data_IF_876802013554
#
_entry.id   IF_876802013554
#
_cell.length_a   1.000
_cell.length_b   1.000
_cell.length_c   1.000
_cell.angle_alpha   90.00
_cell.angle_beta   90.00
_cell.angle_gamma   90.00
#
_symmetry.space_group_name_H-M   'P 1'
#
loop_
_entity.id
_entity.type
_entity.pdbx_description
1 polymer ?
2 non-polymer ?
3 non-polymer ?
4 water ?
#
# COMPACT_ATOMS: atom_id res chain seq x y z
N UNK A 1 -8.57 18.47 6.75
CA UNK A 1 -8.23 18.91 5.37
C UNK A 1 -8.19 17.76 4.37
N UNK A 2 -8.55 18.09 3.13
CA UNK A 2 -8.72 17.12 2.08
C UNK A 2 -7.57 17.19 1.09
N UNK A 3 -7.20 16.03 0.55
CA UNK A 3 -6.15 16.01 -0.47
C UNK A 3 -6.58 15.20 -1.69
N UNK A 4 -6.13 15.66 -2.86
CA UNK A 4 -6.42 14.98 -4.10
C UNK A 4 -5.49 13.79 -4.17
N UNK A 5 -6.07 12.61 -3.94
CA UNK A 5 -5.28 11.41 -3.69
C UNK A 5 -4.57 10.87 -4.95
N UNK A 6 -5.13 11.15 -6.12
CA UNK A 6 -4.52 10.66 -7.36
C UNK A 6 -3.20 11.38 -7.63
N UNK A 7 -3.26 12.71 -7.58
CA UNK A 7 -2.08 13.55 -7.70
C UNK A 7 -1.08 13.15 -6.64
N UNK A 8 -1.57 13.04 -5.40
CA UNK A 8 -0.66 12.79 -4.29
C UNK A 8 0.17 11.53 -4.46
N UNK A 9 -0.50 10.45 -4.83
CA UNK A 9 0.16 9.19 -5.02
C UNK A 9 1.09 9.18 -6.21
N UNK A 10 0.70 9.87 -7.29
CA UNK A 10 1.53 9.94 -8.49
C UNK A 10 2.90 10.51 -8.13
N UNK A 11 2.91 11.54 -7.29
CA UNK A 11 4.14 12.18 -6.83
C UNK A 11 4.97 11.28 -5.93
N UNK A 12 4.30 10.54 -5.04
CA UNK A 12 4.98 9.51 -4.24
C UNK A 12 5.65 8.47 -5.13
N UNK A 13 4.88 7.89 -6.06
CA UNK A 13 5.41 6.91 -7.01
C UNK A 13 6.56 7.51 -7.81
N UNK A 14 6.40 8.76 -8.25
CA UNK A 14 7.44 9.41 -9.05
C UNK A 14 8.77 9.47 -8.32
N UNK A 15 8.74 9.77 -7.02
CA UNK A 15 9.97 9.87 -6.25
C UNK A 15 10.64 8.50 -6.08
N UNK A 16 9.83 7.44 -6.08
CA UNK A 16 10.34 6.06 -6.11
C UNK A 16 10.78 5.61 -7.51
N UNK A 17 10.02 6.01 -8.54
CA UNK A 17 10.29 5.61 -9.93
C UNK A 17 11.60 6.21 -10.44
N UNK A 18 12.06 7.28 -9.79
CA UNK A 18 13.21 8.06 -10.27
C UNK A 18 14.50 7.89 -9.49
N UNK A 19 14.50 7.01 -8.49
CA UNK A 19 15.68 6.85 -7.64
C UNK A 19 16.24 5.43 -7.69
N UNK A 20 17.55 5.34 -7.90
CA UNK A 20 18.30 4.08 -7.92
C UNK A 20 17.95 3.24 -9.15
N UNK A 21 17.59 1.96 -8.93
CA UNK A 21 17.14 1.04 -9.98
C UNK A 21 16.34 -0.13 -9.42
N UNK A 22 15.33 -0.56 -10.19
CA UNK A 22 14.43 -1.64 -9.79
C UNK A 22 14.41 -2.74 -10.84
N UNK A 25 10.21 -1.67 -12.14
CA UNK A 25 9.09 -1.24 -12.99
C UNK A 25 7.86 -0.86 -12.17
N UNK A 26 7.17 0.21 -12.56
CA UNK A 26 5.94 0.67 -11.88
C UNK A 26 4.75 0.81 -12.83
N UNK A 27 3.66 0.13 -12.48
CA UNK A 27 2.47 0.05 -13.31
C UNK A 27 1.28 0.72 -12.59
N UNK A 28 0.42 1.41 -13.35
CA UNK A 28 -0.64 2.24 -12.76
C UNK A 28 -2.06 1.99 -13.27
N UNK A 29 -2.98 1.72 -12.35
CA UNK A 29 -4.42 1.66 -12.62
C UNK A 29 -5.11 2.77 -11.79
N UNK A 30 -4.83 4.03 -12.17
CA UNK A 30 -5.26 5.27 -11.47
C UNK A 30 -6.19 6.17 -12.29
N UNK A 31 -7.39 6.44 -11.75
CA UNK A 31 -8.42 7.15 -12.52
C UNK A 31 -8.13 8.63 -12.75
N UNK A 32 -8.62 9.14 -13.89
CA UNK A 32 -8.66 10.57 -14.15
C UNK A 32 -9.92 11.13 -13.51
N UNK A 33 -9.93 11.07 -12.19
CA UNK A 33 -11.08 11.48 -11.43
C UNK A 33 -10.59 12.29 -10.27
N UNK A 34 -11.40 13.26 -9.86
CA UNK A 34 -11.02 14.19 -8.82
C UNK A 34 -11.41 13.67 -7.45
N UNK A 35 -10.58 12.81 -6.87
CA UNK A 35 -10.94 12.12 -5.62
C UNK A 35 -10.20 12.71 -4.44
N UNK A 36 -10.93 13.02 -3.37
CA UNK A 36 -10.34 13.60 -2.15
C UNK A 36 -10.48 12.73 -0.92
N UNK A 37 -9.41 12.68 -0.12
CA UNK A 37 -9.40 11.94 1.14
C UNK A 37 -9.04 12.89 2.27
N UNK A 38 -9.53 12.59 3.47
CA UNK A 38 -9.33 13.45 4.63
C UNK A 38 -8.35 12.72 5.53
N UNK A 39 -7.08 12.98 5.29
CA UNK A 39 -6.03 12.35 6.07
C UNK A 39 -4.85 13.24 5.85
N UNK A 40 -4.07 13.43 6.90
CA UNK A 40 -2.95 14.35 6.80
C UNK A 40 -1.95 13.78 5.80
N UNK A 41 -1.39 14.66 4.98
CA UNK A 41 -0.32 14.33 4.05
C UNK A 41 0.73 13.40 4.64
N UNK A 42 1.20 13.71 5.85
CA UNK A 42 2.32 12.98 6.42
C UNK A 42 1.95 11.55 6.81
N UNK A 43 0.69 11.34 7.19
CA UNK A 43 0.21 10.02 7.62
C UNK A 43 0.03 9.12 6.41
N UNK A 44 -0.63 9.65 5.39
CA UNK A 44 -0.80 8.89 4.16
C UNK A 44 0.55 8.61 3.48
N UNK A 45 1.49 9.55 3.58
CA UNK A 45 2.86 9.27 3.13
C UNK A 45 3.49 8.07 3.85
N UNK A 46 3.36 7.98 5.16
CA UNK A 46 3.92 6.86 5.91
C UNK A 46 3.27 5.55 5.51
N UNK A 47 1.94 5.57 5.34
CA UNK A 47 1.21 4.36 4.94
C UNK A 47 1.81 3.85 3.62
N UNK A 48 1.81 4.72 2.60
CA UNK A 48 2.30 4.32 1.29
C UNK A 48 3.80 4.00 1.28
N UNK A 49 4.60 4.79 1.97
CA UNK A 49 6.07 4.53 1.99
C UNK A 49 6.33 3.13 2.56
N UNK A 50 5.59 2.76 3.61
CA UNK A 50 5.82 1.50 4.29
C UNK A 50 5.44 0.33 3.44
N UNK A 51 4.33 0.46 2.69
CA UNK A 51 3.89 -0.60 1.81
C UNK A 51 4.81 -0.71 0.60
N UNK A 52 5.19 0.43 0.04
CA UNK A 52 6.10 0.43 -1.12
C UNK A 52 7.45 -0.12 -0.71
N UNK A 53 7.95 0.27 0.47
CA UNK A 53 9.25 -0.22 0.95
C UNK A 53 9.26 -1.74 0.99
N UNK A 54 8.18 -2.34 1.48
CA UNK A 54 8.05 -3.79 1.50
C UNK A 54 8.03 -4.41 0.11
N UNK A 55 7.23 -3.84 -0.78
CA UNK A 55 7.11 -4.37 -2.13
C UNK A 55 8.46 -4.43 -2.81
N UNK A 56 9.25 -3.37 -2.65
CA UNK A 56 10.60 -3.33 -3.25
C UNK A 56 11.61 -4.21 -2.52
N UNK A 57 11.56 -4.21 -1.19
CA UNK A 57 12.45 -5.03 -0.34
C UNK A 57 12.31 -6.51 -0.65
N UNK A 58 11.08 -6.94 -0.96
CA UNK A 58 10.75 -8.35 -1.11
C UNK A 58 10.52 -8.77 -2.56
N UNK A 59 10.90 -7.89 -3.50
CA UNK A 59 10.76 -8.11 -4.96
C UNK A 59 12.07 -8.53 -5.63
N UNK A 60 11.97 -9.33 -6.71
CA UNK A 60 13.19 -9.70 -7.43
C UNK A 60 13.19 -9.18 -8.86
N UNK A 61 14.23 -9.56 -9.61
CA UNK A 61 14.33 -9.33 -11.06
C UNK A 61 14.07 -7.89 -11.47
N UNK A 62 13.43 -7.72 -12.62
CA UNK A 62 12.79 -6.47 -13.01
C UNK A 62 11.29 -6.64 -12.82
N UNK A 63 10.90 -7.05 -11.62
CA UNK A 63 9.52 -7.35 -11.28
C UNK A 63 8.65 -6.11 -11.30
N UNK A 64 7.35 -6.31 -11.49
CA UNK A 64 6.42 -5.19 -11.59
C UNK A 64 5.79 -4.92 -10.23
N UNK A 65 5.75 -3.63 -9.87
CA UNK A 65 4.88 -3.16 -8.77
C UNK A 65 3.73 -2.35 -9.36
N UNK A 66 2.52 -2.84 -9.10
CA UNK A 66 1.31 -2.26 -9.69
C UNK A 66 0.42 -1.58 -8.65
N UNK A 67 0.13 -0.32 -8.95
CA UNK A 67 -0.73 0.51 -8.10
C UNK A 67 -2.14 0.60 -8.69
N UNK A 68 -3.16 0.44 -7.86
CA UNK A 68 -4.52 0.63 -8.36
C UNK A 68 -5.32 1.47 -7.37
N UNK A 69 -6.21 2.29 -7.91
CA UNK A 69 -7.25 2.93 -7.12
C UNK A 69 -8.58 2.58 -7.74
N UNK A 70 -9.44 1.95 -6.97
CA UNK A 70 -10.79 1.63 -7.43
C UNK A 70 -11.77 2.27 -6.52
N UNK A 71 -12.88 2.72 -7.09
CA UNK A 71 -13.83 3.53 -6.34
C UNK A 71 -15.09 2.74 -6.03
N UNK A 72 -15.42 2.63 -4.75
CA UNK A 72 -16.70 2.03 -4.36
C UNK A 72 -17.65 3.14 -3.97
N UNK A 73 -18.46 3.59 -4.94
CA UNK A 73 -19.29 4.77 -4.72
C UNK A 73 -20.34 4.54 -3.63
N UNK A 74 -20.85 3.31 -3.57
CA UNK A 74 -21.89 2.89 -2.61
C UNK A 74 -21.44 2.91 -1.16
N UNK A 75 -20.20 2.53 -0.94
CA UNK A 75 -19.61 2.53 0.40
C UNK A 75 -18.93 3.85 0.70
N UNK A 76 -18.80 4.74 -0.30
CA UNK A 76 -18.01 5.98 -0.19
C UNK A 76 -16.57 5.70 0.24
N UNK A 77 -15.99 4.66 -0.36
CA UNK A 77 -14.62 4.25 -0.08
C UNK A 77 -13.77 4.09 -1.33
N UNK A 78 -12.51 4.49 -1.26
CA UNK A 78 -11.54 4.09 -2.27
C UNK A 78 -10.83 2.86 -1.79
N UNK A 79 -10.46 2.01 -2.74
CA UNK A 79 -9.68 0.82 -2.47
C UNK A 79 -8.35 1.04 -3.18
N UNK A 80 -7.27 1.11 -2.42
CA UNK A 80 -5.97 1.44 -2.96
C UNK A 80 -5.10 0.24 -2.78
N UNK A 81 -4.49 -0.25 -3.86
CA UNK A 81 -3.72 -1.48 -3.73
C UNK A 81 -2.33 -1.38 -4.33
N UNK A 82 -1.40 -2.11 -3.72
CA UNK A 82 -0.03 -2.23 -4.20
C UNK A 82 0.27 -3.70 -4.35
N UNK A 83 0.50 -4.12 -5.60
CA UNK A 83 0.77 -5.52 -5.93
C UNK A 83 2.24 -5.66 -6.34
N UNK A 84 2.86 -6.75 -5.87
CA UNK A 84 4.24 -7.12 -6.26
C UNK A 84 4.27 -8.56 -6.74
N UNK A 85 5.40 -8.97 -7.35
CA UNK A 85 5.60 -10.31 -7.87
C UNK A 85 6.70 -11.01 -7.08
N UNK A 86 6.76 -10.67 -5.79
CA UNK A 86 7.88 -11.04 -4.93
C UNK A 86 7.71 -12.37 -4.27
N UNK A 87 8.45 -12.58 -3.18
CA UNK A 87 8.48 -13.87 -2.51
C UNK A 87 7.14 -14.34 -1.95
N UNK A 88 6.22 -13.41 -1.71
CA UNK A 88 4.91 -13.77 -1.19
C UNK A 88 4.96 -14.06 0.30
N UNK A 89 3.83 -14.51 0.85
CA UNK A 89 3.69 -14.73 2.28
C UNK A 89 3.03 -16.07 2.55
N UNK A 90 3.61 -16.89 3.45
CA UNK A 90 3.00 -18.16 3.83
C UNK A 90 1.54 -17.99 4.26
N UNK A 91 0.70 -18.93 3.84
CA UNK A 91 -0.75 -18.90 4.08
C UNK A 91 -1.14 -18.67 5.54
N UNK A 92 -0.44 -19.34 6.46
CA UNK A 92 -0.73 -19.20 7.90
C UNK A 92 -0.37 -17.81 8.48
N UNK A 93 0.51 -17.09 7.80
CA UNK A 93 1.02 -15.79 8.27
C UNK A 93 0.33 -14.55 7.68
N UNK A 94 -0.43 -14.76 6.61
CA UNK A 94 -1.00 -13.64 5.85
C UNK A 94 -1.77 -12.60 6.68
N UNK A 95 -2.45 -13.04 7.74
CA UNK A 95 -3.16 -12.07 8.56
C UNK A 95 -2.46 -11.80 9.89
N UNK A 96 -1.22 -12.24 10.01
CA UNK A 96 -0.38 -11.81 11.11
C UNK A 96 0.52 -10.66 10.71
N UNK A 97 0.65 -10.40 9.42
CA UNK A 97 1.71 -9.48 8.95
C UNK A 97 1.50 -8.04 9.41
N UNK A 98 0.27 -7.69 9.79
CA UNK A 98 0.05 -6.33 10.31
C UNK A 98 0.26 -6.20 11.80
N UNK A 99 0.54 -7.33 12.49
CA UNK A 99 0.65 -7.27 13.95
C UNK A 99 1.96 -6.59 14.36
N UNK A 100 1.94 -5.85 15.45
CA UNK A 100 3.16 -5.19 15.92
C UNK A 100 4.29 -6.19 16.14
N UNK A 101 5.43 -5.90 15.50
CA UNK A 101 6.70 -6.65 15.62
C UNK A 101 6.73 -7.98 14.87
N UNK A 102 5.62 -8.36 14.22
CA UNK A 102 5.56 -9.62 13.49
C UNK A 102 6.36 -9.58 12.19
N UNK A 103 7.30 -10.54 12.06
CA UNK A 103 8.00 -10.79 10.81
C UNK A 103 7.89 -12.27 10.44
N UNK A 104 7.84 -12.59 9.15
CA UNK A 104 7.67 -14.00 8.74
C UNK A 104 8.83 -14.88 9.25
N UNK A 105 10.04 -14.33 9.28
CA UNK A 105 11.13 -15.06 9.95
C UNK A 105 11.93 -14.22 10.94
N UNK A 112 15.87 -9.90 17.35
CA UNK A 112 16.90 -10.41 16.45
C UNK A 112 16.53 -10.29 14.96
N UNK A 113 16.83 -9.13 14.38
CA UNK A 113 17.05 -8.98 12.95
C UNK A 113 16.33 -7.80 12.30
N UNK A 114 15.18 -7.44 12.84
CA UNK A 114 14.29 -6.49 12.17
C UNK A 114 13.17 -6.00 13.05
N UNK A 115 12.50 -4.92 12.64
CA UNK A 115 11.58 -4.24 13.54
C UNK A 115 10.19 -4.83 13.48
N UNK A 116 9.66 -4.96 12.26
CA UNK A 116 8.28 -5.49 12.04
C UNK A 116 7.16 -4.55 12.45
N UNK A 117 7.39 -3.25 12.31
CA UNK A 117 6.32 -2.27 12.58
C UNK A 117 5.73 -1.58 11.34
N UNK A 118 6.38 -1.65 10.17
CA UNK A 118 5.91 -0.93 8.96
C UNK A 118 4.43 -1.12 8.73
N UNK A 119 4.01 -2.37 8.76
CA UNK A 119 2.60 -2.66 8.42
C UNK A 119 1.66 -2.43 9.59
N UNK A 120 2.21 -2.49 10.80
CA UNK A 120 1.40 -2.13 11.96
C UNK A 120 1.07 -0.65 11.96
N UNK A 121 2.09 0.16 11.66
CA UNK A 121 1.90 1.62 11.51
C UNK A 121 0.88 1.89 10.39
N UNK A 122 1.02 1.19 9.28
CA UNK A 122 0.14 1.41 8.13
C UNK A 122 -1.28 1.09 8.57
N UNK A 123 -1.45 -0.04 9.25
CA UNK A 123 -2.80 -0.41 9.71
C UNK A 123 -3.38 0.59 10.68
N UNK A 124 -2.59 1.04 11.65
CA UNK A 124 -3.10 1.97 12.65
C UNK A 124 -3.54 3.26 11.97
N UNK A 125 -2.73 3.78 11.04
CA UNK A 125 -3.04 5.04 10.37
C UNK A 125 -4.25 4.94 9.46
N UNK A 126 -4.32 3.87 8.69
CA UNK A 126 -5.50 3.66 7.84
C UNK A 126 -6.75 3.52 8.70
N UNK A 127 -6.68 2.68 9.73
CA UNK A 127 -7.86 2.49 10.58
C UNK A 127 -8.29 3.76 11.31
N UNK A 128 -7.32 4.57 11.72
CA UNK A 128 -7.67 5.76 12.47
C UNK A 128 -8.49 6.73 11.62
N UNK A 129 -8.30 6.62 10.31
CA UNK A 129 -8.97 7.49 9.34
C UNK A 129 -10.13 6.83 8.65
N UNK A 130 -10.63 5.76 9.28
CA UNK A 130 -11.91 5.16 8.87
C UNK A 130 -11.82 4.10 7.80
N UNK A 131 -10.61 3.66 7.50
CA UNK A 131 -10.42 2.56 6.51
C UNK A 131 -10.04 1.23 7.13
N UNK A 132 -9.76 0.25 6.25
CA UNK A 132 -9.35 -1.07 6.63
C UNK A 132 -8.21 -1.49 5.70
N UNK A 133 -7.49 -2.54 6.09
CA UNK A 133 -6.35 -2.99 5.31
C UNK A 133 -6.24 -4.52 5.35
N UNK A 134 -5.73 -5.11 4.27
CA UNK A 134 -5.57 -6.55 4.24
C UNK A 134 -4.48 -6.88 3.23
N UNK A 135 -4.03 -8.14 3.30
CA UNK A 135 -3.01 -8.70 2.42
C UNK A 135 -3.57 -9.90 1.72
N UNK A 136 -3.32 -9.98 0.41
CA UNK A 136 -3.60 -11.18 -0.38
C UNK A 136 -2.25 -11.63 -0.95
N UNK A 137 -1.91 -12.90 -0.78
CA UNK A 137 -0.58 -13.35 -1.12
C UNK A 137 -0.52 -14.84 -1.43
N UNK A 138 0.36 -15.18 -2.38
CA UNK A 138 0.69 -16.57 -2.71
C UNK A 138 2.19 -16.69 -2.53
N UNK A 139 2.59 -17.61 -1.66
CA UNK A 139 3.99 -17.87 -1.43
C UNK A 139 4.63 -18.21 -2.77
N UNK A 140 5.67 -17.47 -3.15
CA UNK A 140 6.38 -17.69 -4.40
C UNK A 140 5.79 -17.04 -5.65
N UNK A 141 4.69 -16.30 -5.51
CA UNK A 141 4.13 -15.58 -6.66
C UNK A 141 4.04 -14.06 -6.46
N UNK A 142 3.59 -13.64 -5.28
CA UNK A 142 3.56 -12.22 -4.98
C UNK A 142 2.52 -11.85 -3.95
N UNK A 143 2.46 -10.55 -3.63
CA UNK A 143 1.58 -10.01 -2.59
C UNK A 143 0.89 -8.76 -3.09
N UNK A 144 -0.40 -8.65 -2.76
CA UNK A 144 -1.12 -7.38 -2.87
C UNK A 144 -1.51 -6.91 -1.47
N UNK A 145 -1.15 -5.67 -1.15
CA UNK A 145 -1.68 -5.01 0.02
C UNK A 145 -2.74 -4.02 -0.43
N UNK A 146 -3.91 -4.06 0.21
CA UNK A 146 -4.99 -3.15 -0.15
C UNK A 146 -5.51 -2.48 1.09
N UNK A 147 -5.76 -1.18 0.96
CA UNK A 147 -6.41 -0.43 2.05
C UNK A 147 -7.49 0.45 1.51
N UNK A 148 -8.42 0.78 2.38
CA UNK A 148 -9.49 1.68 1.98
C UNK A 148 -9.38 3.03 2.71
N UNK A 149 -9.94 4.06 2.09
CA UNK A 149 -10.09 5.38 2.73
C UNK A 149 -11.43 5.94 2.32
N UNK A 150 -12.14 6.58 3.27
CA UNK A 150 -13.32 7.35 2.85
C UNK A 150 -12.89 8.45 1.91
N UNK A 151 -13.75 8.81 0.94
CA UNK A 151 -13.42 9.87 0.00
C UNK A 151 -14.67 10.69 -0.33
N UNK A 152 -14.42 11.86 -0.91
CA UNK A 152 -15.48 12.61 -1.57
C UNK A 152 -15.05 12.88 -2.99
N UNK A 153 -16.06 12.90 -3.86
CA UNK A 153 -15.97 13.11 -5.31
C UNK A 153 -15.59 11.96 -6.24
X LIG B 1 8.50 -3.10 6.24
X LIG C 1 -12.82 0.90 11.38
X LIG D 1 9.90 -2.63 9.24
X LIG D 1 8.95 -2.33 8.02
X LIG D 1 11.37 -2.14 9.02
X LIG D 1 9.38 -2.17 10.52
X LIG D 1 9.43 -5.31 8.29
X LIG D 1 9.48 -4.78 6.90
X LIG D 1 9.87 -6.73 8.58
X LIG D 1 10.04 -4.19 9.23
X LIG D 1 6.48 -4.92 8.15
X LIG D 1 6.71 -3.86 7.14
X LIG D 1 5.55 -4.60 9.27
X LIG D 1 7.93 -5.20 8.96
X LIG D 1 6.21 -6.32 7.52
X LIG D 1 6.01 -7.50 8.34
X LIG D 1 6.45 -8.78 7.68
X LIG D 1 5.51 -9.10 6.62
X LIG D 1 7.81 -8.66 7.02
X LIG D 1 8.88 -8.84 8.00
X LIG D 1 7.70 -9.71 5.93
X LIG D 1 7.89 -11.05 6.44
X LIG D 1 6.23 -9.67 5.54
X LIG D 1 5.94 -8.84 4.35
X LIG D 1 5.47 -7.55 4.35
X LIG D 1 5.28 -7.10 3.09
X LIG D 1 5.63 -8.11 2.27
X LIG D 1 5.68 -8.31 0.80
X LIG D 1 5.29 -7.29 -0.01
X LIG D 1 6.12 -9.51 0.33
X LIG D 1 6.50 -10.50 1.17
X LIG D 1 6.49 -10.40 2.51
X LIG D 1 6.07 -9.24 3.09
#
# INVERSE_FOLDING_TARGET
MWIQIVRFMSLIIDRFEMTKEQHVEFIRNLPDRDLYVEIDQDKITQVLDNIISNALKYSPEGGHVTFSIDVNEEEELLYISVKDEGIGIPKKDVEKVFDRFYRVDKARTRKLGGTGLGLAIAKEMVQAHGGDIWADSIEGKGTTITFTLPYKEEQEDDWDEAENLYFQSLEHHHHHH
MG MG
MG MG
ATP PG O1G O2G O3G PB O1B O2B O3B PA O1A O2A O3A O5' C5' C4' O4' C3' O3' C2' O2' C1' N9 C8 N7 C5 C6 N6 N1 C2 N3 C4
#
